data_IF_937099862194
#
_entry.id   IF_937099862194
#
_cell.length_a   1.000
_cell.length_b   1.000
_cell.length_c   1.000
_cell.angle_alpha   90.00
_cell.angle_beta   90.00
_cell.angle_gamma   90.00
#
_symmetry.space_group_name_H-M   'P 1'
#
loop_
_entity.id
_entity.type
_entity.pdbx_description
1 polymer ?
#
# COMPACT_ATOMS: atom_id res chain seq x y z
N UNK A 1 45.07 0.21 10.65
CA UNK A 1 44.07 -0.99 10.76
C UNK A 1 42.33 -0.40 9.60
N UNK A 2 42.04 -1.81 9.23
CA UNK A 2 41.20 -1.07 7.90
C UNK A 2 39.88 -1.00 8.41
N UNK A 3 39.52 0.48 7.75
CA UNK A 3 37.62 0.48 7.27
C UNK A 3 36.69 -0.13 8.29
N UNK A 4 36.26 1.04 9.05
CA UNK A 4 34.51 1.45 8.14
C UNK A 4 33.55 -0.02 8.11
N UNK A 5 32.83 -0.53 9.33
CA UNK A 5 31.89 -1.38 9.14
C UNK A 5 30.73 -1.23 10.39
N UNK A 6 29.82 -0.04 9.27
CA UNK A 6 28.78 0.35 10.01
C UNK A 6 27.58 0.63 8.95
N UNK A 7 27.58 0.57 7.34
CA UNK A 7 27.38 1.30 6.37
C UNK A 7 26.68 1.10 5.69
N UNK A 8 27.45 -0.36 5.41
CA UNK A 8 27.52 -1.18 4.03
C UNK A 8 26.65 -2.48 3.96
N UNK A 9 25.93 -3.10 5.52
CA UNK A 9 24.95 -4.10 5.39
C UNK A 9 23.49 -3.50 5.06
N UNK A 10 23.32 -1.71 5.50
CA UNK A 10 22.05 -1.53 5.19
C UNK A 10 21.44 -1.42 3.63
N UNK A 11 22.13 -1.36 2.89
CA UNK A 11 21.91 -1.55 1.46
C UNK A 11 21.24 -2.33 0.79
N UNK A 12 21.86 -3.60 1.02
CA UNK A 12 21.76 -5.00 0.71
C UNK A 12 20.67 -5.65 1.88
N UNK A 13 20.25 -5.01 2.48
CA UNK A 13 19.02 -5.69 3.61
C UNK A 13 17.91 -4.16 3.52
N UNK A 14 18.23 -3.79 3.04
CA UNK A 14 16.91 -2.96 2.41
C UNK A 14 16.25 -3.25 1.05
N UNK A 15 17.57 -3.66 0.23
CA UNK A 15 17.38 -4.06 -1.15
C UNK A 15 16.52 -5.50 -0.51
N UNK A 16 16.69 -6.39 -0.08
CA UNK A 16 16.01 -7.24 0.32
C UNK A 16 14.50 -7.22 0.74
N UNK A 17 14.66 -6.08 1.74
CA UNK A 17 13.01 -5.95 2.60
C UNK A 17 12.40 -5.14 1.05
N UNK A 18 12.69 -4.42 0.70
CA UNK A 18 11.87 -3.83 -0.87
C UNK A 18 11.78 -5.09 -1.44
N UNK A 19 12.25 -5.92 -1.64
CA UNK A 19 12.60 -7.71 -2.70
C UNK A 19 11.09 -8.22 -2.20
N UNK A 20 11.19 -8.82 -0.56
CA UNK A 20 10.74 -9.24 -0.29
C UNK A 20 8.73 -8.69 -0.27
N UNK A 21 9.12 -7.27 -0.06
CA UNK A 21 7.73 -6.41 0.07
C UNK A 21 7.08 -6.42 -1.40
N UNK A 22 7.82 -6.28 -2.45
CA UNK A 22 7.87 -6.83 -3.48
C UNK A 22 6.39 -7.57 -3.95
N UNK A 23 7.25 -8.90 -3.68
CA UNK A 23 6.69 -10.24 -3.99
C UNK A 23 5.68 -10.13 -3.50
N UNK A 24 5.75 -9.92 -1.91
CA UNK A 24 4.49 -9.92 -0.85
C UNK A 24 2.93 -8.93 -1.06
N UNK A 25 3.72 -8.24 -1.26
CA UNK A 25 2.36 -7.11 -1.98
C UNK A 25 1.81 -7.36 -2.87
N UNK A 26 2.44 -8.15 -4.23
CA UNK A 26 1.82 -8.47 -5.42
C UNK A 26 0.84 -9.33 -5.04
N UNK A 27 -0.38 -8.94 -5.91
CA UNK A 27 -2.01 -9.95 -5.35
C UNK A 27 -2.52 -9.27 -3.99
N UNK A 28 -1.57 -8.78 -3.21
CA UNK A 28 -2.58 -8.88 -1.83
C UNK A 28 -3.95 -7.89 -1.83
N UNK A 29 -4.61 -8.24 -1.17
CA UNK A 29 -5.99 -7.81 -1.14
C UNK A 29 -6.29 -6.89 0.13
N UNK A 30 -6.15 -5.57 0.29
CA UNK A 30 -6.53 -4.57 1.04
C UNK A 30 -7.91 -4.10 1.14
N UNK A 31 -7.89 -4.90 2.34
CA UNK A 31 -9.78 -4.42 2.70
C UNK A 31 -9.78 -3.34 3.93
N UNK A 32 -10.58 -2.35 3.39
CA UNK A 32 -11.10 -0.90 4.07
C UNK A 32 -12.56 -0.82 3.89
N UNK A 33 -12.50 -1.00 5.59
CA UNK A 33 -13.98 -0.84 6.05
C UNK A 33 -14.10 0.90 6.09
N UNK A 34 -15.52 1.01 5.43
CA UNK A 34 -15.34 2.70 5.85
C UNK A 34 -17.56 2.92 5.97
N UNK A 35 -17.63 3.74 6.42
CA UNK A 35 -19.03 4.16 6.34
C UNK A 35 -19.40 4.80 5.64
N UNK A 36 -20.85 4.02 4.98
CA UNK A 36 -21.79 4.78 3.90
C UNK A 36 -22.91 4.96 3.71
N UNK A 37 -22.77 6.38 3.44
CA UNK A 37 -24.38 7.08 3.23
C UNK A 37 -25.66 6.04 2.98
N UNK A 38 -27.07 6.73 3.46
CA UNK A 38 -27.90 6.08 2.70
C UNK A 38 -28.33 5.76 1.11
N UNK A 39 -26.81 6.87 0.43
CA UNK A 39 -27.38 6.71 -0.89
C UNK A 39 -26.06 6.13 -1.61
N UNK A 40 -25.27 5.00 -0.63
CA UNK A 40 -23.87 4.33 -1.24
C UNK A 40 -23.07 4.93 -1.94
N UNK A 41 -22.70 6.65 -1.05
CA UNK A 41 -21.65 7.41 -1.18
C UNK A 41 -21.19 7.09 0.15
N UNK A 42 -19.08 7.31 -0.02
CA UNK A 42 -18.51 7.08 1.03
C UNK A 42 -18.45 8.09 1.87
N UNK A 43 -18.64 8.31 2.94
CA UNK A 43 -18.10 9.18 4.16
C UNK A 43 -16.82 9.96 4.01
N UNK A 44 -15.87 8.89 3.89
CA UNK A 44 -14.68 8.79 3.93
C UNK A 44 -13.82 8.20 2.61
N UNK A 45 -13.50 9.19 1.85
CA UNK A 45 -12.67 8.98 0.70
C UNK A 45 -11.41 8.45 0.62
N UNK A 46 -11.55 6.80 0.13
CA UNK A 46 -10.06 6.51 0.20
C UNK A 46 -9.08 7.01 -0.52
N UNK A 47 -8.14 7.90 -0.42
CA UNK A 47 -6.79 7.89 -0.83
C UNK A 47 -5.99 6.90 -0.67
N UNK A 48 -4.22 7.89 -1.47
CA UNK A 48 -3.14 7.23 -1.20
C UNK A 48 -3.00 6.65 0.05
N UNK A 49 -3.03 8.17 0.88
CA UNK A 49 -2.38 8.05 2.04
C UNK A 49 -3.50 7.19 3.26
N UNK A 50 -4.84 6.48 3.35
CA UNK A 50 -5.18 5.43 3.81
C UNK A 50 -4.93 4.57 3.34
N UNK A 51 -4.81 4.17 2.00
CA UNK A 51 -4.25 2.83 1.60
C UNK A 51 -2.37 2.47 1.98
N UNK A 52 -1.83 3.64 1.93
CA UNK A 52 -0.46 3.05 2.97
C UNK A 52 -0.56 3.53 3.92
N UNK A 53 -1.42 3.73 5.21
CA UNK A 53 -1.66 3.46 6.30
C UNK A 53 -2.25 1.69 6.35
N UNK A 54 -2.89 1.64 5.75
CA UNK A 54 -3.44 0.35 5.54
C UNK A 54 -2.55 -0.86 5.53
N UNK A 55 -1.42 -0.73 4.49
CA UNK A 55 -0.58 -1.08 4.05
C UNK A 55 0.46 -1.63 5.36
N UNK A 56 0.67 -0.44 5.93
CA UNK A 56 1.79 -0.21 6.68
C UNK A 56 1.15 -1.25 7.77
N UNK A 57 0.04 -0.96 8.40
CA UNK A 57 -0.85 -2.00 9.54
C UNK A 57 -0.54 -3.01 9.11
N UNK A 58 -0.37 -3.55 7.63
CA UNK A 58 -0.51 -5.33 7.43
C UNK A 58 1.50 -5.62 6.93
N UNK A 59 2.45 -4.47 7.61
CA UNK A 59 3.56 -4.64 7.83
C UNK A 59 4.06 -4.61 6.87
N UNK A 60 3.79 -3.59 5.49
CA UNK A 60 4.11 -3.35 4.22
C UNK A 60 4.33 -1.75 4.44
N UNK A 61 5.87 -1.27 4.58
CA UNK A 61 6.29 0.12 4.08
C UNK A 61 6.08 0.44 2.72
N UNK A 62 5.04 0.86 2.32
CA UNK A 62 4.75 1.78 1.18
C UNK A 62 4.29 2.89 0.99
N UNK A 63 4.66 4.20 0.62
CA UNK A 63 4.71 5.33 0.59
C UNK A 63 3.88 6.07 -0.25
N UNK A 64 3.16 6.47 -0.31
CA UNK A 64 1.84 7.42 -1.26
C UNK A 64 2.20 7.75 -2.55
N UNK A 65 3.81 8.69 -2.18
CA UNK A 65 4.22 8.67 -3.42
C UNK A 65 4.30 7.16 -4.41
N UNK A 66 4.60 6.24 -3.85
CA UNK A 66 4.60 4.66 -4.99
C UNK A 66 3.10 4.21 -5.20
N UNK A 67 2.08 5.08 -4.50
CA UNK A 67 0.70 4.18 -4.81
C UNK A 67 -0.02 4.83 -5.90
N UNK A 68 -0.02 4.40 -7.39
CA UNK A 68 -1.01 4.52 -8.44
C UNK A 68 -2.07 4.61 -8.61
N UNK A 69 -2.97 6.18 -7.68
CA UNK A 69 -4.33 6.00 -7.85
C UNK A 69 -4.59 7.49 -8.35
N UNK A 70 -5.03 7.55 -9.72
CA UNK A 70 -5.38 8.86 -10.01
C UNK A 70 -6.29 9.72 -9.55
N UNK A 71 -7.40 8.97 -9.06
CA UNK A 71 -8.10 9.36 -8.55
C UNK A 71 -9.05 8.68 -7.01
N UNK A 72 -9.41 9.48 -5.56
CA UNK A 72 -9.65 8.94 -5.02
C UNK A 72 -11.22 8.26 -5.28
N UNK A 73 -11.01 7.01 -4.09
CA UNK A 73 -12.05 6.06 -4.34
C UNK A 73 -13.26 6.88 -3.75
N UNK A 74 -14.36 6.85 -4.06
CA UNK A 74 -15.78 7.49 -3.24
C UNK A 74 -16.82 6.28 -3.53
N UNK A 75 -16.46 5.28 -3.56
CA UNK A 75 -17.93 3.90 -4.19
C UNK A 75 -17.33 2.72 -3.22
N UNK A 76 -18.24 1.98 -2.84
CA UNK A 76 -17.77 0.45 -2.50
C UNK A 76 -17.68 -0.63 -3.29
N UNK A 77 -16.59 -1.27 -3.55
CA UNK A 77 -16.13 -2.09 -4.33
C UNK A 77 -14.77 -2.54 -4.31
N UNK A 78 -13.91 -3.46 -5.78
CA UNK A 78 -12.96 -3.87 -5.59
C UNK A 78 -12.03 -2.97 -6.65
N UNK A 79 -10.50 -2.64 -6.23
CA UNK A 79 -10.28 -1.39 -6.93
C UNK A 79 -9.03 -1.70 -7.25
N UNK A 80 -8.34 -2.08 -8.32
CA UNK A 80 -6.95 -2.57 -8.53
C UNK A 80 -6.17 -1.58 -8.45
N UNK A 81 -5.07 -1.55 -7.70
CA UNK A 81 -4.05 -0.44 -7.81
C UNK A 81 -2.97 -0.50 -7.83
N UNK A 82 -1.86 -0.27 -8.67
CA UNK A 82 -0.53 -0.48 -8.94
C UNK A 82 0.22 0.30 -7.48
N UNK A 83 1.12 -0.23 -7.15
CA UNK A 83 2.36 -0.09 -6.29
C UNK A 83 3.87 0.30 -7.17
N UNK A 84 4.20 1.52 -7.54
CA UNK A 84 5.50 1.74 -7.96
C UNK A 84 6.43 1.60 -7.09
N UNK A 85 7.50 0.22 -6.30
CA UNK A 85 8.40 0.62 -5.45
C UNK A 85 9.76 0.98 -6.12
N UNK A 86 10.62 1.40 -5.17
CA UNK A 86 11.99 2.09 -5.60
C UNK A 86 12.83 0.52 -5.92
N UNK A 87 13.87 0.77 -7.03
CA UNK A 87 14.35 -0.10 -7.71
C UNK A 87 13.66 -0.56 -8.96
N UNK A 88 12.98 0.14 -9.48
CA UNK A 88 12.02 -0.60 -10.39
C UNK A 88 11.03 -1.80 -10.36
N UNK A 89 10.50 -1.88 -8.63
CA UNK A 89 9.73 -2.95 -8.69
C UNK A 89 8.50 -2.30 -8.75
N UNK A 90 7.58 -3.32 -9.46
CA UNK A 90 5.97 -2.90 -9.48
C UNK A 90 5.09 -4.10 -8.79
N UNK A 91 4.52 -3.74 -8.53
CA UNK A 91 3.22 -4.78 -7.48
C UNK A 91 1.86 -3.85 -7.93
N UNK A 92 1.07 -5.09 -7.94
CA UNK A 92 -0.44 -4.48 -7.89
C UNK A 92 -1.18 -5.33 -6.89
N UNK A 93 -2.02 -4.44 -6.63
CA UNK A 93 -2.96 -4.57 -5.18
C UNK A 93 -4.39 -4.64 -5.49
N UNK A 94 -5.07 -5.30 -4.64
CA UNK A 94 -6.25 -5.03 -4.75
C UNK A 94 -7.22 -4.00 -3.24
N UNK A 95 -7.76 -2.69 -3.25
CA UNK A 95 -8.31 -2.17 -2.77
C UNK A 95 -9.29 -2.08 -2.88
N UNK A 96 -10.14 -3.27 -1.69
CA UNK A 96 -11.73 -3.92 -1.84
C UNK A 96 -12.34 -2.88 -0.67
N UNK A 97 -13.38 -1.93 -0.66
CA UNK A 97 -13.69 -0.90 -0.10
C UNK A 97 -15.01 -1.58 0.51
N UNK A 98 -15.59 -2.09 1.66
CA UNK A 98 -16.69 -2.73 2.06
C UNK A 98 -17.21 -1.64 2.93
N UNK A 99 -18.14 -1.85 3.04
CA UNK A 99 -19.22 -0.95 4.25
C UNK A 99 -18.90 -1.46 5.66
N UNK A 100 -18.40 -1.02 6.54
CA UNK A 100 -18.54 -1.08 7.71
C UNK A 100 -19.73 -1.85 8.54
N UNK A 101 -20.38 -2.67 8.50
CA UNK A 101 -21.19 -3.35 9.21
C UNK A 101 -21.19 -3.09 10.73
N UNK A 102 -22.16 -2.48 11.37
CA UNK A 102 -21.59 -1.86 12.84
C UNK A 102 -23.32 -2.75 13.70
#
# INVERSE_FOLDING_TARGET
>A
MKISTTIEKTAEEELKKIQELASGIDGFEVTIQVKVGEEGQLFESINQQKISDKLKDSGFEVKKSQIDLPDPIKELGEFPVKINLEHNLEAEIKVIVAEEKI
#
